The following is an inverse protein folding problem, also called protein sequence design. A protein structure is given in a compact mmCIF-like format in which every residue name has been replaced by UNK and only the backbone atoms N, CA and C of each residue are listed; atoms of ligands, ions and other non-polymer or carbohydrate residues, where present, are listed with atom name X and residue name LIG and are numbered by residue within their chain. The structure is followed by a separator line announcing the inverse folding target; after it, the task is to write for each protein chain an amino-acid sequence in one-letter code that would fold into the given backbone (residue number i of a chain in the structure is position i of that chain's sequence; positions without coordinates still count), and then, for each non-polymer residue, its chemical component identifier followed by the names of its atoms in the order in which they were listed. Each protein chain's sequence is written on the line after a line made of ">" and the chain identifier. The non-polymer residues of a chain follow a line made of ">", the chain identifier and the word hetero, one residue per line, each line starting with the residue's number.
data_IF_175523286408
#
_entry.id   IF_175523286408
#
_cell.length_a   1.000
_cell.length_b   1.000
_cell.length_c   1.000
_cell.angle_alpha   90.00
_cell.angle_beta   90.00
_cell.angle_gamma   90.00
#
_symmetry.space_group_name_H-M   'P 1'
#
loop_
_entity.id
_entity.type
_entity.pdbx_description
1 polymer ?
#
# COMPACT_ATOMS: atom_id res chain seq x y z
N UNK A 1 28.49 4.87 29.27
CA UNK A 1 27.27 4.40 29.64
C UNK A 1 26.86 6.18 28.71
N UNK A 2 25.92 5.45 27.61
CA UNK A 2 25.08 6.63 27.41
C UNK A 2 23.80 6.82 27.93
N UNK A 3 23.11 7.45 28.55
CA UNK A 3 21.93 7.95 28.79
C UNK A 3 20.62 8.11 27.97
N UNK A 4 19.98 7.63 27.28
CA UNK A 4 18.54 8.32 26.39
C UNK A 4 18.00 9.37 27.39
N UNK A 5 18.02 10.57 26.30
CA UNK A 5 16.56 11.21 26.90
C UNK A 5 15.62 10.72 27.08
N UNK A 6 14.48 10.92 28.11
CA UNK A 6 13.55 11.13 28.23
C UNK A 6 12.61 11.21 26.81
N UNK A 7 11.91 9.94 26.27
CA UNK A 7 11.34 9.55 25.50
C UNK A 7 10.07 10.79 25.02
N UNK A 8 9.10 11.38 26.68
CA UNK A 8 8.43 12.26 26.12
C UNK A 8 8.10 12.78 27.83
N UNK A 9 7.65 13.54 27.99
CA UNK A 9 6.82 14.25 28.81
C UNK A 9 5.58 13.12 29.43
N UNK A 10 5.55 13.12 30.81
CA UNK A 10 4.51 12.23 31.49
C UNK A 10 3.07 12.95 31.39
N UNK A 11 3.16 14.43 30.99
CA UNK A 11 1.50 14.95 30.64
C UNK A 11 1.04 14.23 29.35
N UNK A 12 2.29 14.27 28.37
CA UNK A 12 1.94 13.65 26.93
C UNK A 12 1.76 12.12 26.85
N UNK A 13 2.34 11.14 27.32
CA UNK A 13 2.21 10.10 27.66
C UNK A 13 0.36 9.74 28.44
N UNK A 14 0.23 10.36 29.89
CA UNK A 14 -0.72 10.25 30.27
C UNK A 14 -2.16 10.35 29.22
N UNK A 15 -1.71 11.53 28.28
CA UNK A 15 -3.17 12.35 27.11
C UNK A 15 -2.74 10.91 25.91
N UNK A 16 -2.00 10.26 25.78
CA UNK A 16 -1.76 9.90 24.46
C UNK A 16 -2.04 8.15 24.89
N UNK A 17 -2.09 7.50 26.34
CA UNK A 17 -1.98 6.12 26.40
C UNK A 17 -3.25 5.97 26.28
N UNK A 18 -4.93 6.37 26.70
CA UNK A 18 -5.97 6.04 26.53
C UNK A 18 -5.96 5.84 24.81
N UNK A 19 -5.69 6.77 24.31
CA UNK A 19 -6.07 6.96 22.65
C UNK A 19 -5.23 5.38 22.21
N UNK A 20 -4.12 5.26 22.65
CA UNK A 20 -3.38 4.34 22.40
C UNK A 20 -3.56 2.75 22.06
N UNK A 21 -4.23 2.53 23.50
CA UNK A 21 -5.11 1.46 24.48
C UNK A 21 -6.11 1.23 23.68
N UNK A 22 -7.08 2.37 23.14
CA UNK A 22 -8.26 2.07 22.18
C UNK A 22 -7.70 1.45 21.14
N UNK A 23 -7.09 2.32 20.65
CA UNK A 23 -6.85 2.70 19.24
C UNK A 23 -6.19 0.45 18.78
N UNK A 24 -5.43 -0.16 20.00
CA UNK A 24 -4.60 -1.69 20.26
C UNK A 24 -5.70 -2.61 20.63
N UNK A 25 -6.88 -2.64 20.76
CA UNK A 25 -7.38 -3.83 20.65
C UNK A 25 -7.63 -4.02 19.97
N UNK A 26 -7.80 -5.77 20.30
CA UNK A 26 -7.74 -7.14 19.22
C UNK A 26 -8.93 -7.09 18.35
N UNK A 27 -10.20 -6.46 18.68
CA UNK A 27 -11.53 -6.31 18.13
C UNK A 27 -10.92 -5.57 16.40
N UNK A 28 -10.66 -4.13 16.81
CA UNK A 28 -9.87 -3.35 15.71
C UNK A 28 -9.22 -3.68 15.14
N UNK A 29 -7.64 -4.59 15.55
CA UNK A 29 -6.41 -4.98 15.03
C UNK A 29 -7.05 -6.13 13.75
N UNK A 30 -8.06 -6.95 14.74
CA UNK A 30 -8.41 -7.78 13.79
C UNK A 30 -8.97 -7.63 12.52
N UNK A 31 -9.57 -6.58 12.32
CA UNK A 31 -10.12 -5.70 10.83
C UNK A 31 -9.17 -5.64 10.23
N UNK A 32 -7.66 -5.04 10.47
CA UNK A 32 -6.55 -5.39 9.82
C UNK A 32 -5.76 -6.31 8.79
N UNK A 33 -6.00 -7.45 9.83
CA UNK A 33 -5.97 -8.92 9.29
C UNK A 33 -5.95 -9.40 7.98
N UNK A 34 -7.38 -8.65 7.59
CA UNK A 34 -7.85 -8.73 6.25
C UNK A 34 -7.33 -8.31 5.30
N UNK A 35 -6.35 -7.30 5.50
CA UNK A 35 -5.81 -6.23 4.76
C UNK A 35 -6.87 -5.09 4.27
N UNK A 36 -7.97 -5.08 4.54
CA UNK A 36 -8.78 -3.97 4.17
C UNK A 36 -8.55 -2.69 4.47
N UNK A 37 -7.76 -2.75 5.81
CA UNK A 37 -7.69 -0.98 5.98
C UNK A 37 -6.37 -0.83 5.14
N UNK A 38 -6.28 -1.29 4.25
CA UNK A 38 -5.63 -0.68 3.04
C UNK A 38 -6.36 0.94 2.14
N UNK A 39 -6.20 1.76 2.57
CA UNK A 39 -7.03 2.82 1.56
C UNK A 39 -6.52 2.48 0.07
N UNK A 40 -7.47 2.08 -0.44
CA UNK A 40 -7.62 1.31 -2.13
C UNK A 40 -7.26 2.69 -2.69
N UNK A 41 -7.33 3.64 -2.79
CA UNK A 41 -6.77 4.68 -3.57
C UNK A 41 -5.83 4.93 -3.69
N UNK A 42 -4.66 4.76 -2.38
CA UNK A 42 -3.32 4.94 -2.04
C UNK A 42 -2.86 3.75 -2.60
N UNK A 43 -3.10 2.36 -1.98
CA UNK A 43 -2.71 1.29 -3.16
C UNK A 43 -2.76 0.93 -4.40
N UNK A 44 -3.47 1.36 -4.85
CA UNK A 44 -3.70 1.62 -6.94
C UNK A 44 -3.02 2.36 -6.98
N UNK A 45 -3.19 3.87 -6.38
CA UNK A 45 -2.21 4.82 -7.25
C UNK A 45 -0.79 4.65 -6.45
N UNK A 46 -0.33 3.98 -5.56
CA UNK A 46 0.79 3.72 -5.46
C UNK A 46 1.60 2.25 -6.93
N UNK A 47 0.98 1.54 -7.12
CA UNK A 47 0.63 0.41 -7.97
C UNK A 47 1.33 1.50 -9.57
N UNK A 48 0.25 1.95 -9.69
CA UNK A 48 0.03 3.27 -11.08
C UNK A 48 1.61 3.75 -11.22
N UNK A 49 2.05 4.74 -10.09
CA UNK A 49 3.26 5.40 -10.02
C UNK A 49 4.38 4.41 -9.59
N UNK A 50 4.58 3.12 -9.54
CA UNK A 50 5.35 1.64 -9.15
C UNK A 50 5.99 1.37 -11.18
N UNK A 51 4.77 1.68 -12.18
CA UNK A 51 5.22 1.59 -13.39
C UNK A 51 5.31 2.99 -14.27
N UNK A 52 4.62 3.94 -13.91
CA UNK A 52 4.37 5.04 -14.49
C UNK A 52 5.15 6.63 -13.53
N UNK A 53 6.51 6.47 -12.85
CA UNK A 53 6.70 6.99 -12.05
C UNK A 53 6.48 8.91 -12.38
N UNK A 54 6.22 9.07 -11.17
CA UNK A 54 5.39 11.04 -11.43
C UNK A 54 6.20 12.05 -12.08
N UNK A 55 7.87 11.41 -11.52
CA UNK A 55 9.10 12.37 -12.07
C UNK A 55 9.67 12.27 -12.94
N UNK A 56 8.71 11.18 -14.09
CA UNK A 56 9.32 11.17 -15.64
C UNK A 56 7.89 11.54 -15.94
N UNK A 57 8.28 12.71 -17.35
CA UNK A 57 6.82 12.62 -18.40
C UNK A 57 6.76 11.61 -18.99
N UNK A 58 5.55 11.27 -18.74
CA UNK A 58 4.67 9.71 -19.71
C UNK A 58 3.45 10.57 -20.60
N UNK A 59 3.84 9.20 -21.84
CA UNK A 59 2.89 10.02 -22.79
C UNK A 59 1.41 9.09 -21.80
N UNK A 60 0.36 9.90 -22.32
CA UNK A 60 -0.95 8.95 -22.18
C UNK A 60 -1.09 7.69 -22.57
N UNK A 61 -0.70 6.99 -23.38
CA UNK A 61 -0.86 5.40 -23.43
C UNK A 61 0.20 5.01 -22.67
N UNK A 62 1.06 5.28 -21.99
CA UNK A 62 1.87 4.57 -21.14
C UNK A 62 0.88 4.56 -19.65
N UNK A 63 0.61 5.93 -19.29
CA UNK A 63 -0.38 6.32 -18.34
C UNK A 63 -1.96 4.99 -18.28
N UNK A 64 -1.98 4.95 -19.11
CA UNK A 64 -3.37 4.03 -19.71
C UNK A 64 -2.78 2.74 -19.43
N UNK A 65 -2.02 2.71 -20.35
CA UNK A 65 -1.33 0.72 -19.85
C UNK A 65 -1.23 0.97 -18.71
N UNK A 66 -0.60 1.62 -17.80
CA UNK A 66 -0.22 1.61 -16.28
C UNK A 66 -1.25 1.73 -15.36
N UNK A 67 -2.24 2.05 -15.52
CA UNK A 67 -3.57 2.16 -14.86
C UNK A 67 -4.27 1.10 -15.50
N UNK A 68 -4.60 0.50 -16.28
CA UNK A 68 -5.06 -0.89 -16.98
C UNK A 68 -4.40 -2.54 -16.05
N UNK A 69 -3.27 -1.99 -16.05
CA UNK A 69 -1.99 -3.14 -15.52
C UNK A 69 -2.47 -2.73 -13.66
N UNK A 70 -2.88 -1.87 -13.46
CA UNK A 70 -3.01 -1.77 -11.67
C UNK A 70 -4.28 -2.09 -11.07
N UNK A 71 -5.58 -2.07 -12.19
CA UNK A 71 -6.60 -2.79 -11.96
C UNK A 71 -6.73 -3.57 -11.94
N UNK A 72 -6.12 -4.35 -13.33
CA UNK A 72 -5.90 -6.20 -13.21
C UNK A 72 -5.08 -6.55 -12.10
N UNK A 73 -3.99 -6.31 -11.67
CA UNK A 73 -3.30 -6.55 -10.46
C UNK A 73 -3.82 -6.46 -9.44
N UNK A 74 -4.87 -5.55 -8.75
CA UNK A 74 -5.50 -5.18 -7.81
C UNK A 74 -7.14 -6.07 -7.69
N UNK A 75 -7.61 -6.73 -9.04
CA UNK A 75 -8.20 -7.96 -8.83
C UNK A 75 -8.09 -8.82 -8.99
N UNK A 76 -6.93 -9.14 -9.59
CA UNK A 76 -6.62 -10.81 -10.03
C UNK A 76 -5.09 -10.93 -9.11
N UNK A 77 -4.36 -10.68 -8.63
CA UNK A 77 -2.99 -10.17 -8.67
C UNK A 77 -2.37 -10.19 -9.54
N UNK A 78 -0.75 -11.62 -9.72
CA UNK A 78 -0.42 -12.07 -10.64
C UNK A 78 -0.83 -13.21 -11.75
N UNK A 79 -1.83 -13.91 -11.28
CA UNK A 79 -2.90 -14.13 -12.21
C UNK A 79 -3.47 -13.53 -13.40
N UNK A 80 -4.05 -12.53 -13.26
CA UNK A 80 -4.61 -11.38 -14.24
C UNK A 80 -2.92 -10.73 -14.98
N UNK A 81 -1.82 -10.70 -14.41
CA UNK A 81 -0.65 -10.57 -14.85
C UNK A 81 0.17 -11.34 -16.28
N UNK A 82 -0.14 -12.70 -15.63
CA UNK A 82 0.03 -14.02 -16.22
C UNK A 82 -0.31 -14.23 -17.29
N UNK A 83 -2.34 -14.10 -17.74
CA UNK A 83 -2.94 -13.66 -18.56
C UNK A 83 -2.79 -12.68 -19.60
N UNK A 84 -2.31 -11.43 -19.39
CA UNK A 84 -2.21 -10.32 -20.15
C UNK A 84 -0.75 -11.22 -20.81
N UNK A 85 0.43 -11.47 -19.99
CA UNK A 85 1.63 -12.14 -20.73
C UNK A 85 1.27 -13.29 -22.10
N UNK A 86 0.16 -13.96 -21.81
CA UNK A 86 0.07 -15.23 -22.37
C UNK A 86 -0.26 -14.83 -23.48
N UNK A 87 -1.23 -13.22 -23.71
CA UNK A 87 -2.30 -12.91 -24.32
C UNK A 87 -0.82 -12.49 -25.48
N UNK A 88 0.02 -11.73 -25.07
CA UNK A 88 1.41 -11.00 -25.91
C UNK A 88 2.05 -11.85 -25.97
N UNK A 89 1.87 -13.45 -25.72
CA UNK A 89 2.91 -14.72 -26.19
C UNK A 89 4.26 -14.35 -25.68
N UNK A 90 4.17 -13.67 -24.12
CA UNK A 90 5.38 -13.30 -23.41
C UNK A 90 5.49 -15.12 -23.01
N UNK A 91 6.82 -15.62 -23.09
CA UNK A 91 7.62 -17.05 -22.65
C UNK A 91 7.49 -16.40 -21.02
N UNK A 92 7.04 -17.16 -19.83
CA UNK A 92 7.35 -16.70 -18.43
C UNK A 92 8.39 -17.68 -18.34
N UNK A 93 9.65 -17.91 -17.67
CA UNK A 93 10.77 -18.33 -17.73
C UNK A 93 10.78 -19.37 -16.28
#
# INVERSE_FOLDING_TARGET
>A
NYKHDTAMSMEVFEAVKPVYEELSKDELLTRCLGGFAQNSNKSFNALVWSMAPKNISNGKTVLDIAAYLAVIFFNDGYFGIMQIMKLLGLTIG
#
